data_IF_903962221322
#
_entry.id   IF_903962221322
#
_cell.length_a   1.000
_cell.length_b   1.000
_cell.length_c   1.000
_cell.angle_alpha   90.00
_cell.angle_beta   90.00
_cell.angle_gamma   90.00
#
_symmetry.space_group_name_H-M   'P 1'
#
loop_
_entity.id
_entity.type
_entity.pdbx_description
1 polymer ?
#
# COMPACT_ATOMS: atom_id res chain seq x y z
N UNK A 1 -6.97 8.05 4.40
CA UNK A 1 -6.17 6.95 5.30
C UNK A 1 -7.02 5.95 5.33
N UNK A 2 -5.91 4.46 4.92
CA UNK A 2 -6.72 3.51 4.70
C UNK A 2 -7.23 2.78 6.32
N UNK A 3 -6.22 3.01 7.35
CA UNK A 3 -6.41 2.54 8.32
C UNK A 3 -7.77 2.21 8.81
N UNK A 4 -8.49 3.29 9.04
CA UNK A 4 -9.98 3.15 9.80
C UNK A 4 -10.90 2.23 9.01
N UNK A 5 -10.36 2.45 7.49
CA UNK A 5 -11.35 1.53 6.65
C UNK A 5 -11.26 0.17 7.01
N UNK A 6 -9.91 -0.67 7.18
CA UNK A 6 -9.59 -1.65 7.48
C UNK A 6 -10.07 -2.07 8.72
N UNK A 7 -9.96 -1.58 10.00
CA UNK A 7 -10.32 -1.67 10.97
C UNK A 7 -12.41 -1.68 10.79
N UNK A 8 -12.73 -1.09 10.54
CA UNK A 8 -14.18 -1.26 10.03
C UNK A 8 -14.58 -2.55 9.26
N UNK A 9 -13.51 -3.31 8.63
CA UNK A 9 -14.26 -4.21 7.82
C UNK A 9 -13.50 -5.28 8.53
N UNK A 10 -12.44 -5.44 9.44
CA UNK A 10 -12.14 -6.29 10.22
C UNK A 10 -13.39 -6.74 11.01
N UNK A 11 -13.46 -5.37 11.61
CA UNK A 11 -14.60 -5.43 12.50
C UNK A 11 -16.09 -6.28 12.22
N UNK A 12 -16.82 -6.06 10.70
CA UNK A 12 -17.81 -6.48 9.91
C UNK A 12 -17.47 -8.01 10.38
N UNK A 13 -16.44 -8.42 10.11
CA UNK A 13 -16.23 -9.46 10.41
C UNK A 13 -15.97 -10.65 11.72
N UNK A 14 -16.30 -9.79 12.71
CA UNK A 14 -16.29 -10.07 14.16
C UNK A 14 -14.62 -10.21 14.50
N UNK A 15 -13.56 -9.81 13.95
CA UNK A 15 -12.55 -9.53 14.59
C UNK A 15 -12.49 -8.69 15.67
N UNK A 16 -11.82 -8.97 17.20
CA UNK A 16 -11.65 -8.10 17.85
C UNK A 16 -10.00 -7.48 17.57
N UNK A 17 -10.20 -5.89 17.70
CA UNK A 17 -8.98 -5.00 16.54
C UNK A 17 -8.16 -4.26 17.85
N UNK A 18 -7.06 -4.48 18.05
CA UNK A 18 -6.26 -3.76 18.83
C UNK A 18 -5.29 -2.32 17.47
N UNK A 19 -5.23 -1.09 17.61
CA UNK A 19 -4.59 -0.14 16.56
C UNK A 19 -3.21 0.32 17.94
N UNK A 20 -2.25 0.23 17.21
CA UNK A 20 -0.58 0.89 18.03
C UNK A 20 -0.44 2.20 16.99
N UNK A 21 -0.64 3.34 17.55
CA UNK A 21 -0.82 4.65 16.82
C UNK A 21 -0.02 5.85 17.49
N UNK A 22 0.72 6.82 17.03
CA UNK A 22 1.30 7.54 17.75
C UNK A 22 0.63 8.59 18.63
N UNK A 23 -0.55 8.43 18.55
CA UNK A 23 -1.04 9.71 19.17
C UNK A 23 -1.69 11.01 18.08
N UNK A 24 -0.72 11.26 17.34
CA UNK A 24 -0.88 12.43 16.54
C UNK A 24 -2.26 12.58 15.85
N UNK A 25 -2.80 11.29 15.22
CA UNK A 25 -4.06 11.62 14.42
C UNK A 25 -5.29 10.90 14.81
N UNK A 26 -6.30 11.54 15.56
CA UNK A 26 -6.99 10.91 15.98
C UNK A 26 -8.19 10.49 15.47
N UNK A 27 -8.44 8.93 14.08
CA UNK A 27 -8.76 8.76 13.67
C UNK A 27 -10.37 8.44 14.29
N UNK A 28 -11.34 8.92 13.76
CA UNK A 28 -12.70 8.40 14.59
C UNK A 28 -13.14 6.66 13.81
N UNK A 29 -12.74 5.63 15.40
CA UNK A 29 -12.80 4.36 15.01
C UNK A 29 -13.62 3.96 16.26
N UNK A 30 -14.57 2.53 16.21
CA UNK A 30 -15.63 2.34 16.29
C UNK A 30 -15.15 1.74 17.89
N UNK A 31 -15.45 2.49 19.43
CA UNK A 31 -15.46 2.23 20.36
C UNK A 31 -15.12 1.12 21.26
N UNK A 32 -15.74 0.00 20.53
CA UNK A 32 -14.59 -1.21 20.73
C UNK A 32 -13.25 -1.65 20.80
N UNK A 33 -12.74 -0.48 19.22
CA UNK A 33 -11.19 -0.71 19.37
C UNK A 33 -10.27 -0.09 19.92
N UNK A 34 -9.65 -1.68 20.70
CA UNK A 34 -8.31 -0.95 21.73
C UNK A 34 -7.34 -0.22 21.28
N UNK A 35 -6.73 0.55 21.70
CA UNK A 35 -5.58 1.87 21.55
C UNK A 35 -5.00 1.79 22.22
N UNK A 36 -3.20 1.39 21.92
CA UNK A 36 -2.39 2.09 22.27
C UNK A 36 -1.56 3.03 21.86
N UNK A 37 -1.23 4.04 22.55
CA UNK A 37 -0.32 4.69 21.80
C UNK A 37 0.90 4.53 22.85
N UNK A 38 1.92 5.12 22.09
CA UNK A 38 3.21 4.80 22.58
C UNK A 38 4.04 5.95 22.13
N UNK A 39 4.60 6.72 22.82
CA UNK A 39 5.90 7.97 23.01
C UNK A 39 7.11 7.63 21.81
N UNK A 40 7.29 6.38 21.73
CA UNK A 40 8.37 5.81 20.67
C UNK A 40 7.51 5.41 19.81
N UNK A 41 6.38 6.00 19.61
CA UNK A 41 5.99 5.30 17.95
C UNK A 41 6.22 5.84 16.98
N UNK A 42 7.54 6.55 17.00
CA UNK A 42 8.00 7.28 15.85
C UNK A 42 7.88 6.49 14.66
N UNK A 43 8.07 7.08 13.28
CA UNK A 43 8.72 6.26 12.35
C UNK A 43 9.85 6.04 11.64
N UNK A 44 10.74 5.31 11.22
CA UNK A 44 9.93 4.20 11.73
C UNK A 44 9.78 3.64 12.73
N UNK A 45 9.04 2.25 12.75
CA UNK A 45 8.72 1.55 13.91
C UNK A 45 9.55 0.93 14.71
N UNK A 46 10.87 1.22 15.60
CA UNK A 46 11.67 0.17 15.42
C UNK A 46 11.62 -0.39 17.23
N UNK A 47 10.64 -0.12 17.27
CA UNK A 47 9.74 -0.59 18.79
C UNK A 47 8.64 -1.07 18.95
N UNK A 48 7.89 -2.20 19.60
CA UNK A 48 6.37 -2.48 19.72
C UNK A 48 6.33 -2.11 21.12
N UNK A 49 5.19 -1.36 21.17
CA UNK A 49 4.57 -1.55 22.67
C UNK A 49 4.78 -2.45 23.30
N UNK A 50 4.86 -2.50 24.42
CA UNK A 50 4.34 -4.10 25.28
C UNK A 50 3.54 -4.29 25.45
N UNK A 51 2.36 -3.41 25.56
CA UNK A 51 1.05 -3.02 25.17
C UNK A 51 -0.02 -4.40 24.49
N UNK A 52 0.87 -3.77 23.21
CA UNK A 52 0.67 -4.38 21.91
C UNK A 52 0.97 -5.55 21.54
N UNK A 53 1.79 -6.17 22.58
CA UNK A 53 2.79 -7.51 22.47
C UNK A 53 1.44 -8.17 23.44
N UNK A 54 1.40 -7.72 24.62
CA UNK A 54 0.23 -8.60 25.56
C UNK A 54 -0.60 -8.71 25.36
N UNK A 55 -1.48 -7.97 24.08
CA UNK A 55 -2.96 -8.43 23.47
C UNK A 55 -2.47 -9.79 22.91
N UNK A 56 -1.32 -10.08 22.51
CA UNK A 56 -1.59 -11.55 21.64
C UNK A 56 -2.25 -11.77 20.51
N UNK A 57 -1.95 -10.63 19.68
CA UNK A 57 -2.74 -10.77 18.46
C UNK A 57 -2.24 -12.14 17.81
N UNK A 58 -3.25 -12.65 16.97
CA UNK A 58 -3.10 -14.28 16.32
C UNK A 58 -2.79 -13.45 14.77
N UNK A 59 -2.69 -12.34 14.73
CA UNK A 59 -2.51 -11.73 13.27
C UNK A 59 -1.75 -10.17 13.56
N UNK A 60 -0.73 -9.96 13.00
CA UNK A 60 -0.32 -8.65 13.32
C UNK A 60 -0.50 -8.24 11.74
N UNK A 61 -1.21 -6.76 11.60
CA UNK A 61 -0.91 -5.45 10.37
C UNK A 61 -0.20 -4.51 10.09
N UNK A 62 1.03 -4.69 9.45
CA UNK A 62 1.91 -3.39 9.95
C UNK A 62 1.57 -3.20 8.47
N UNK A 63 0.73 -1.68 8.90
CA UNK A 63 0.69 -0.88 7.86
C UNK A 63 1.91 0.38 7.11
N UNK A 64 2.52 0.53 8.27
CA UNK A 64 3.46 1.20 8.03
C UNK A 64 4.84 1.06 7.85
N UNK A 65 5.27 -0.25 7.41
CA UNK A 65 6.55 0.11 7.51
C UNK A 65 7.60 0.06 6.31
N UNK A 66 8.31 0.89 6.66
CA UNK A 66 9.25 1.77 5.49
C UNK A 66 9.91 1.59 4.82
N UNK A 67 11.18 0.81 5.82
CA UNK A 67 12.02 -0.06 5.33
C UNK A 67 12.40 -1.08 6.32
N UNK A 68 13.75 -1.56 6.19
CA UNK A 68 14.09 -2.98 6.75
C UNK A 68 13.76 -2.92 8.30
N UNK A 69 14.74 -2.16 9.01
CA UNK A 69 14.66 -1.64 10.33
C UNK A 69 13.29 -2.19 10.76
N UNK A 70 12.28 -1.61 10.45
CA UNK A 70 10.87 -1.18 11.25
C UNK A 70 10.06 -2.84 10.87
N UNK A 71 10.34 -3.13 9.49
CA UNK A 71 10.01 -4.53 9.42
C UNK A 71 10.35 -5.64 10.66
N UNK A 72 12.12 -5.52 10.72
CA UNK A 72 12.60 -6.74 11.35
C UNK A 72 12.66 -6.15 13.29
N UNK A 73 12.03 -5.03 13.34
CA UNK A 73 11.27 -5.03 14.39
C UNK A 73 10.42 -5.66 14.66
N UNK A 74 9.19 -5.32 14.22
CA UNK A 74 8.21 -6.08 13.86
C UNK A 74 8.16 -7.61 14.19
N UNK A 75 9.01 -8.31 13.11
CA UNK A 75 9.11 -9.65 12.72
C UNK A 75 9.67 -9.93 14.06
N UNK A 76 10.79 -9.34 15.06
CA UNK A 76 10.78 -9.77 16.39
C UNK A 76 10.56 -9.92 17.56
N UNK A 77 9.36 -8.91 17.22
CA UNK A 77 8.67 -8.87 18.46
C UNK A 77 7.61 -9.62 18.50
N UNK A 78 6.99 -9.97 17.41
CA UNK A 78 5.92 -10.88 17.30
C UNK A 78 6.15 -12.55 16.74
N UNK A 79 7.35 -12.74 16.65
CA UNK A 79 8.06 -14.36 16.56
C UNK A 79 7.42 -15.01 17.93
N UNK A 80 6.97 -15.98 17.25
CA UNK A 80 6.48 -17.26 18.86
C UNK A 80 5.51 -16.70 19.09
N UNK A 81 4.94 -15.44 19.06
CA UNK A 81 3.56 -15.00 19.63
C UNK A 81 2.58 -14.57 18.86
N UNK A 82 2.11 -14.32 17.67
CA UNK A 82 1.58 -14.19 16.54
C UNK A 82 1.64 -15.17 15.38
N UNK A 83 0.34 -15.80 15.27
CA UNK A 83 0.09 -16.59 13.88
C UNK A 83 0.66 -16.04 12.57
N UNK A 84 1.23 -14.78 12.32
CA UNK A 84 1.37 -14.59 10.97
C UNK A 84 1.14 -13.02 10.97
N UNK A 85 2.20 -12.49 9.74
CA UNK A 85 1.77 -11.06 9.91
C UNK A 85 1.70 -10.75 8.40
N UNK A 86 0.61 -9.24 8.22
CA UNK A 86 0.49 -8.88 6.86
C UNK A 86 0.90 -7.72 6.87
N UNK A 87 2.32 -7.41 5.71
CA UNK A 87 2.55 -5.77 5.25
C UNK A 87 2.10 -5.34 4.56
N UNK A 88 1.70 -4.20 4.42
CA UNK A 88 1.99 -3.05 2.97
C UNK A 88 2.85 -2.68 2.47
N UNK A 89 3.48 -3.29 1.32
CA UNK A 89 3.98 -2.88 0.47
C UNK A 89 3.49 -1.96 -1.02
N UNK A 90 4.11 -2.02 -1.46
CA UNK A 90 4.22 -0.67 -2.56
C UNK A 90 4.66 -0.97 -3.98
N UNK A 91 3.82 -0.74 -4.92
CA UNK A 91 4.66 -0.79 -6.55
C UNK A 91 5.48 -0.29 -6.60
N UNK A 92 5.91 0.24 -6.22
CA UNK A 92 7.24 0.79 -6.02
C UNK A 92 8.64 0.13 -6.15
N UNK A 93 8.40 -1.27 -5.26
CA UNK A 93 9.40 -2.37 -5.85
C UNK A 93 9.93 -2.91 -7.27
N UNK A 94 8.92 -2.31 -7.82
CA UNK A 94 8.74 -3.05 -9.48
C UNK A 94 9.92 -2.26 -10.10
N UNK A 95 10.30 -2.80 -11.46
CA UNK A 95 11.87 -2.37 -12.16
C UNK A 95 10.60 -1.27 -12.95
N UNK A 96 9.58 -1.62 -13.29
CA UNK A 96 8.87 -0.99 -14.42
C UNK A 96 8.56 0.53 -13.44
N UNK A 97 8.62 0.88 -12.16
CA UNK A 97 8.38 1.70 -11.49
C UNK A 97 9.55 3.03 -11.71
N UNK A 98 10.85 1.91 -11.66
CA UNK A 98 11.77 2.56 -11.81
C UNK A 98 12.19 3.02 -13.15
N UNK A 99 11.72 2.40 -14.48
CA UNK A 99 11.87 2.80 -15.67
C UNK A 99 10.63 4.10 -15.81
N UNK A 100 9.59 4.13 -15.02
CA UNK A 100 8.14 5.32 -15.03
C UNK A 100 9.50 6.60 -14.46
N UNK A 101 9.86 6.47 -13.51
CA UNK A 101 10.72 7.76 -12.57
C UNK A 101 12.57 8.02 -13.17
N UNK A 102 12.74 6.97 -14.28
CA UNK A 102 14.12 7.46 -14.68
C UNK A 102 15.33 6.79 -13.96
N UNK A 103 14.97 6.31 -12.78
CA UNK A 103 16.36 5.46 -11.97
C UNK A 103 16.66 3.96 -12.24
N UNK A 104 16.19 3.58 -12.98
CA UNK A 104 16.43 1.93 -13.69
C UNK A 104 16.39 2.78 -15.31
N UNK A 105 17.54 2.53 -15.88
CA UNK A 105 18.16 2.51 -16.67
C UNK A 105 17.35 1.24 -17.83
N UNK A 106 17.14 1.52 -19.67
CA UNK A 106 17.09 0.10 -20.27
C UNK A 106 15.74 0.20 -20.71
N UNK A 107 15.04 -0.54 -21.18
CA UNK A 107 13.85 -1.09 -21.75
C UNK A 107 12.83 -1.12 -21.31
N UNK A 108 11.60 -0.86 -21.76
CA UNK A 108 10.33 -0.68 -21.11
C UNK A 108 9.96 -2.33 -20.36
N UNK A 109 9.31 -2.18 -19.50
CA UNK A 109 8.60 -3.74 -18.93
C UNK A 109 7.62 -4.16 -19.24
N UNK A 110 7.32 -5.53 -19.71
CA UNK A 110 6.28 -5.47 -20.56
C UNK A 110 4.87 -5.25 -18.92
N UNK A 111 3.93 -5.46 -19.65
CA UNK A 111 2.31 -4.90 -18.55
C UNK A 111 1.43 -6.15 -19.01
N UNK A 112 0.39 -6.37 -17.94
CA UNK A 112 0.32 -6.53 -17.01
C UNK A 112 1.60 -7.34 -15.60
N UNK A 113 2.08 -6.33 -14.85
CA UNK A 113 3.33 -6.93 -13.62
C UNK A 113 1.86 -7.69 -12.84
N UNK A 114 2.68 -9.08 -12.83
CA UNK A 114 2.28 -10.31 -12.15
C UNK A 114 3.54 -9.77 -10.62
N UNK A 115 3.25 -10.54 -9.67
CA UNK A 115 3.82 -10.66 -8.66
C UNK A 115 5.19 -11.16 -8.99
N UNK A 116 5.65 -11.68 -9.50
CA UNK A 116 6.99 -12.52 -10.19
C UNK A 116 7.68 -11.55 -10.65
N UNK A 117 6.82 -10.29 -11.19
CA UNK A 117 7.70 -9.17 -12.64
C UNK A 117 8.97 -8.76 -11.68
N UNK A 118 10.14 -8.57 -12.54
CA UNK A 118 11.23 -7.90 -11.88
C UNK A 118 11.26 -6.70 -10.93
N UNK A 119 12.08 -6.84 -9.99
CA UNK A 119 12.22 -5.75 -9.09
C UNK A 119 13.39 -4.93 -9.32
N UNK A 120 12.61 -3.61 -8.67
CA UNK A 120 13.92 -2.33 -9.18
C UNK A 120 15.06 -3.16 -8.76
N UNK A 121 16.38 -3.13 -9.14
CA UNK A 121 17.61 -3.26 -8.97
C UNK A 121 18.62 -1.93 -7.56
N UNK A 122 18.07 -0.87 -8.11
CA UNK A 122 18.71 -0.02 -7.46
C UNK A 122 17.45 0.14 -5.62
N UNK A 123 18.28 0.47 -4.40
CA UNK A 123 17.49 0.03 -3.39
C UNK A 123 17.48 1.08 -3.03
N UNK A 124 16.77 1.75 -2.02
CA UNK A 124 16.46 3.45 -1.80
C UNK A 124 16.36 4.42 -2.82
N UNK A 125 15.14 4.30 -3.13
CA UNK A 125 14.68 5.04 -4.38
C UNK A 125 14.57 6.45 -4.21
N UNK A 126 14.34 6.86 -2.79
CA UNK A 126 13.88 8.58 -2.49
C UNK A 126 15.32 8.81 -1.98
N UNK A 127 16.55 7.98 -1.44
CA UNK A 127 17.93 8.20 -0.39
C UNK A 127 18.31 9.93 -1.11
N UNK A 128 18.28 9.78 -2.45
CA UNK A 128 19.03 11.02 -3.10
C UNK A 128 18.18 12.39 -2.73
N UNK A 129 17.06 12.29 -3.11
CA UNK A 129 16.24 12.97 -2.60
C UNK A 129 15.80 13.71 -1.37
N UNK A 130 16.11 12.93 -0.66
CA UNK A 130 15.73 12.95 1.19
C UNK A 130 16.20 14.61 1.64
N UNK A 131 15.52 15.02 2.40
CA UNK A 131 16.12 16.60 3.15
C UNK A 131 17.33 16.27 3.90
N UNK A 132 17.20 14.91 4.39
CA UNK A 132 18.01 15.15 5.45
C UNK A 132 18.41 13.30 6.06
N UNK A 133 19.13 12.70 6.31
CA UNK A 133 19.18 11.01 6.96
C UNK A 133 18.17 10.92 7.66
N UNK A 134 17.65 12.22 9.04
CA UNK A 134 16.47 11.89 9.65
C UNK A 134 14.90 12.00 9.15
N UNK A 135 14.72 12.16 7.50
CA UNK A 135 13.77 11.69 6.70
C UNK A 135 13.59 10.46 6.75
N UNK A 136 12.29 9.99 6.86
CA UNK A 136 11.62 9.00 6.22
C UNK A 136 11.82 7.90 4.72
N UNK A 137 11.99 8.94 4.22
CA UNK A 137 12.40 8.88 2.78
C UNK A 137 14.05 8.66 2.31
N UNK A 138 14.88 8.52 3.30
CA UNK A 138 16.36 8.07 3.14
C UNK A 138 16.18 6.90 3.39
N UNK A 139 15.59 6.24 4.14
CA UNK A 139 15.81 4.72 4.45
C UNK A 139 14.34 4.02 4.02
N UNK A 140 13.68 4.24 3.37
CA UNK A 140 12.36 3.99 2.46
C UNK A 140 12.88 2.97 1.84
N UNK A 141 12.50 1.52 2.12
CA UNK A 141 12.13 0.93 0.83
C UNK A 141 11.73 -0.42 1.22
N UNK A 142 10.91 -0.57 0.14
CA UNK A 142 9.79 -1.94 0.12
C UNK A 142 10.40 -3.13 -0.20
N UNK A 143 11.22 -3.06 -1.02
CA UNK A 143 12.09 -4.25 -1.32
C UNK A 143 12.60 -5.13 0.00
N UNK A 144 13.42 -4.24 0.92
CA UNK A 144 14.19 -4.69 1.71
C UNK A 144 12.86 -5.16 2.96
N UNK A 145 11.73 -4.43 3.34
CA UNK A 145 10.82 -4.98 4.00
C UNK A 145 10.13 -5.80 3.52
N UNK A 146 9.52 -6.41 2.25
CA UNK A 146 9.50 -7.55 1.97
C UNK A 146 10.54 -8.79 1.78
N UNK A 147 11.81 -8.42 1.88
CA UNK A 147 12.75 -9.65 2.04
C UNK A 147 12.87 -9.80 3.60
N UNK A 148 12.73 -8.82 4.53
CA UNK A 148 12.48 -9.00 6.27
C UNK A 148 11.53 -9.69 6.47
N UNK A 149 10.62 -9.21 5.77
CA UNK A 149 8.93 -10.51 6.16
C UNK A 149 9.07 -11.88 5.57
N UNK A 150 10.28 -12.05 4.91
CA UNK A 150 9.89 -13.00 4.04
C UNK A 150 11.27 -14.08 4.32
N UNK A 151 11.61 -13.74 5.35
CA UNK A 151 13.36 -14.72 5.27
C UNK A 151 13.13 -15.11 7.25
N UNK A 152 12.10 -15.51 7.45
CA UNK A 152 11.60 -15.83 9.22
C UNK A 152 10.44 -16.91 9.06
N UNK A 153 10.34 -18.14 9.22
CA UNK A 153 9.94 -19.14 9.25
C UNK A 153 8.65 -19.17 10.66
N UNK A 154 9.26 -18.45 11.31
CA UNK A 154 8.23 -18.64 12.61
C UNK A 154 7.61 -17.56 12.54
N UNK A 155 7.40 -16.81 12.04
CA UNK A 155 6.36 -15.66 11.79
C UNK A 155 6.02 -15.64 10.28
N UNK A 156 5.66 -16.38 9.78
CA UNK A 156 4.95 -16.44 8.18
C UNK A 156 3.66 -15.05 7.94
N UNK A 157 4.78 -14.36 6.89
CA UNK A 157 4.64 -12.74 6.21
C UNK A 157 3.64 -13.13 4.87
N UNK A 158 2.78 -12.10 5.50
CA UNK A 158 1.75 -11.59 3.57
C UNK A 158 2.39 -10.84 3.28
N UNK A 159 2.84 -10.19 2.05
CA UNK A 159 2.76 -9.24 1.34
C UNK A 159 2.10 -8.27 -0.02
N UNK A 160 1.29 -7.32 0.81
CA UNK A 160 0.29 -6.74 -0.04
C UNK A 160 1.19 -5.51 -0.83
N UNK A 161 0.87 -5.75 -2.34
CA UNK A 161 1.78 -4.37 -3.27
C UNK A 161 0.77 -3.26 -3.34
N UNK A 162 0.12 -2.65 -2.95
CA UNK A 162 -0.72 -1.40 -3.12
C UNK A 162 -0.46 -0.74 -4.45
N UNK A 163 -1.79 -0.39 -5.07
CA UNK A 163 -1.60 0.22 -6.17
C UNK A 163 -1.97 1.87 -6.01
N UNK A 164 -1.58 2.55 -6.58
CA UNK A 164 -2.03 4.24 -6.24
C UNK A 164 -3.66 4.27 -5.33
N UNK A 165 -3.39 4.69 -4.52
CA UNK A 165 -4.63 4.80 -3.27
C UNK A 165 -5.38 5.75 -4.07
N UNK A 166 -6.50 5.78 -3.57
CA UNK A 166 -7.81 7.16 -4.01
C UNK A 166 -8.50 7.10 -3.26
N UNK A 167 -9.05 8.01 -2.36
CA UNK A 167 -10.53 8.19 -1.62
C UNK A 167 -10.71 9.49 -1.15
N UNK A 168 -11.67 9.93 -0.41
CA UNK A 168 -12.13 11.36 0.04
C UNK A 168 -10.92 11.86 1.18
N UNK A 169 -9.96 10.97 1.02
CA UNK A 169 -8.66 11.19 2.63
C UNK A 169 -7.34 11.37 1.77
N UNK A 170 -7.29 10.09 0.72
CA UNK A 170 -5.87 9.93 0.07
C UNK A 170 -6.37 10.24 -1.51
N UNK A 171 -5.70 11.22 -1.94
CA UNK A 171 -6.09 11.46 -3.57
C UNK A 171 -7.08 12.18 -3.92
N UNK A 172 -7.58 12.65 -2.86
CA UNK A 172 -9.08 13.19 -3.01
C UNK A 172 -9.91 13.76 -3.69
N UNK A 173 -8.65 14.89 -4.74
CA UNK A 173 -9.18 15.35 -5.82
C UNK A 173 -8.69 14.41 -6.99
N UNK A 174 -8.48 13.38 -6.94
CA UNK A 174 -7.59 12.55 -7.96
C UNK A 174 -6.48 13.14 -8.64
N UNK A 175 -5.85 14.21 -7.51
CA UNK A 175 -4.55 14.86 -8.51
C UNK A 175 -3.57 14.46 -9.68
N UNK A 176 -3.73 12.74 -9.24
CA UNK A 176 -2.38 12.13 -9.55
C UNK A 176 -3.17 12.12 -11.55
N UNK A 177 -4.43 12.12 -11.54
CA UNK A 177 -5.20 11.95 -13.46
C UNK A 177 -4.94 13.52 -13.84
N UNK A 178 -5.30 14.29 -12.82
CA UNK A 178 -5.37 15.66 -13.60
C UNK A 178 -3.87 16.16 -13.60
N UNK A 179 -3.18 15.74 -12.92
CA UNK A 179 -1.22 16.05 -13.37
C UNK A 179 -0.99 15.29 -14.20
N UNK A 180 -1.35 14.38 -14.48
CA UNK A 180 -0.95 13.41 -15.79
C UNK A 180 -1.57 13.66 -17.23
N UNK A 181 -2.62 14.68 -17.42
CA UNK A 181 -3.60 14.65 -18.01
C UNK A 181 -2.65 15.23 -19.48
N UNK A 182 -1.82 15.26 -19.75
CA UNK A 182 -0.58 15.24 -20.97
C UNK A 182 -0.08 13.92 -21.62
N UNK A 183 -0.20 12.71 -21.00
CA UNK A 183 -0.01 11.14 -21.02
C UNK A 183 -1.53 10.69 -21.02
N UNK A 184 -2.81 11.12 -22.08
CA UNK A 184 -4.03 10.70 -22.40
C UNK A 184 -3.81 8.76 -22.45
N UNK A 185 -2.50 8.76 -22.98
CA UNK A 185 -2.86 6.33 -23.21
C UNK A 185 -2.20 6.17 -22.31
N UNK A 186 -1.20 7.03 -21.12
CA UNK A 186 -0.79 6.48 -19.96
C UNK A 186 -1.47 5.55 -19.06
N UNK A 187 -1.13 4.65 -18.03
CA UNK A 187 -1.53 3.80 -17.38
C UNK A 187 -1.24 3.32 -16.01
N UNK A 188 -1.91 3.73 -14.70
CA UNK A 188 -1.89 3.60 -14.16
C UNK A 188 -2.34 2.68 -12.73
N UNK A 189 -2.24 1.30 -12.14
CA UNK A 189 -3.26 0.81 -11.77
C UNK A 189 -3.64 1.67 -10.11
N UNK A 190 -4.84 1.96 -10.10
CA UNK A 190 -5.44 2.67 -8.85
C UNK A 190 -6.43 1.71 -7.95
N UNK A 191 -6.31 2.28 -6.48
CA UNK A 191 -7.50 1.11 -5.66
C UNK A 191 -8.18 2.00 -5.08
N UNK A 192 -9.44 2.62 -4.90
CA UNK A 192 -10.69 2.64 -4.16
C UNK A 192 -9.69 2.61 -2.67
N UNK A 193 -10.12 3.13 -2.11
CA UNK A 193 -9.61 3.06 -0.18
C UNK A 193 -10.02 2.06 0.09
N UNK A 194 -12.14 1.68 -0.44
CA UNK A 194 -12.57 0.92 0.09
C UNK A 194 -12.41 -0.28 0.01
N UNK A 195 -12.03 -0.59 -1.62
CA UNK A 195 -11.98 -1.95 -2.22
C UNK A 195 -10.41 -2.38 -1.56
N UNK A 196 -9.06 -1.53 -1.64
CA UNK A 196 -8.09 -1.73 -0.71
C UNK A 196 -7.99 -2.18 0.52
N UNK A 197 -8.84 -1.64 1.50
CA UNK A 197 -9.53 -2.29 2.48
C UNK A 197 -9.89 -3.40 2.87
N UNK A 198 -10.88 -3.96 1.92
CA UNK A 198 -11.55 -5.27 1.60
C UNK A 198 -10.54 -6.37 1.26
N UNK A 199 -9.39 -5.79 0.17
CA UNK A 199 -8.51 -6.51 0.51
C UNK A 199 -7.41 -6.99 1.23
N UNK A 200 -6.91 -6.00 2.06
CA UNK A 200 -5.82 -6.13 3.52
C UNK A 200 -6.64 -6.67 4.47
N UNK A 201 -8.21 -6.74 4.57
CA UNK A 201 -9.15 -7.69 5.44
C UNK A 201 -9.40 -8.81 4.94
N UNK A 202 -8.99 -9.40 3.69
CA UNK A 202 -9.24 -10.45 3.03
C UNK A 202 -7.71 -11.19 3.68
N UNK A 203 -7.01 -10.71 2.99
CA UNK A 203 -5.69 -11.09 3.92
C UNK A 203 -5.14 -11.38 5.21
N UNK A 204 -5.89 -10.52 6.01
CA UNK A 204 -5.85 -10.78 7.50
C UNK A 204 -6.49 -11.84 7.78
N UNK A 205 -7.71 -11.99 7.12
CA UNK A 205 -8.57 -12.66 7.61
C UNK A 205 -8.28 -13.78 7.01
N UNK A 206 -7.56 -14.74 5.87
CA UNK A 206 -7.94 -15.94 5.20
C UNK A 206 -6.56 -15.99 5.59
N UNK A 207 -6.01 -17.86 6.14
CA UNK A 207 -5.01 -18.51 6.44
C UNK A 207 -4.11 -18.66 5.13
N UNK A 208 -4.64 -18.76 4.05
CA UNK A 208 -3.85 -18.93 2.91
C UNK A 208 -3.33 -17.68 2.09
N UNK A 209 -3.50 -16.61 2.79
CA UNK A 209 -2.62 -15.70 2.29
C UNK A 209 -1.34 -15.58 2.77
N UNK A 210 -0.81 -16.84 4.13
CA UNK A 210 0.41 -17.00 4.57
C UNK A 210 1.36 -16.87 3.75
N UNK A 211 2.73 -16.50 3.42
CA UNK A 211 3.65 -16.93 2.91
C UNK A 211 3.92 -16.48 1.56
N UNK A 212 2.47 -15.24 1.39
CA UNK A 212 2.19 -15.10 -0.27
C UNK A 212 2.68 -13.50 -0.38
N UNK A 213 3.11 -13.44 -1.89
CA UNK A 213 2.75 -11.80 -2.02
C UNK A 213 1.61 -11.43 -3.14
N UNK A 214 0.76 -10.13 -2.84
CA UNK A 214 -0.40 -10.17 -3.31
C UNK A 214 -0.60 -8.98 -4.37
N UNK A 215 -0.63 -8.57 -5.59
CA UNK A 215 -0.80 -7.32 -6.02
C UNK A 215 -2.04 -6.86 -5.79
N UNK A 216 -2.50 -5.52 -5.51
CA UNK A 216 -3.85 -5.26 -4.88
C UNK A 216 -4.25 -4.02 -5.79
N UNK A 217 -5.10 -3.98 -6.34
CA UNK A 217 -5.83 -3.02 -7.06
C UNK A 217 -6.91 -2.95 -8.25
N UNK A 218 -7.50 -2.62 -8.50
CA UNK A 218 -8.90 -2.72 -9.28
C UNK A 218 -8.29 -3.41 -10.61
N UNK A 219 -9.50 -4.18 -11.39
CA UNK A 219 -9.24 -5.69 -11.40
C UNK A 219 -9.18 -4.44 -13.49
N UNK A 220 -9.31 -3.66 -13.73
CA UNK A 220 -9.23 -2.81 -14.79
C UNK A 220 -8.34 -1.65 -14.98
N UNK A 221 -7.61 -0.71 -15.67
CA UNK A 221 -6.59 0.21 -15.70
C UNK A 221 -6.57 0.87 -16.50
N UNK A 222 -8.14 1.78 -16.83
CA UNK A 222 -8.12 2.95 -17.61
C UNK A 222 -6.99 3.54 -17.72
N UNK A 223 -7.09 4.48 -19.06
CA UNK A 223 -6.06 5.54 -19.92
C UNK A 223 -6.34 6.41 -18.53
N UNK A 224 -5.50 7.54 -18.79
CA UNK A 224 -5.64 8.76 -18.46
C UNK A 224 -6.83 9.73 -18.86
N UNK A 225 -6.97 9.05 -20.12
CA UNK A 225 -7.89 9.87 -20.97
C UNK A 225 -8.94 9.36 -20.67
N UNK A 226 -9.72 8.07 -20.49
CA UNK A 226 -10.72 7.56 -20.09
C UNK A 226 -11.02 7.97 -18.61
N UNK A 227 -10.56 8.00 -17.93
CA UNK A 227 -10.69 8.54 -16.33
C UNK A 227 -11.01 10.44 -16.78
N UNK A 228 -10.27 10.77 -17.03
CA UNK A 228 -10.54 11.82 -17.33
C UNK A 228 -12.28 12.43 -17.71
N UNK A 229 -12.10 11.95 -18.45
CA UNK A 229 -13.53 11.51 -19.44
C UNK A 229 -15.15 11.66 -18.10
N UNK A 230 -13.85 11.41 -17.17
CA UNK A 230 -15.01 10.85 -16.22
C UNK A 230 -15.24 11.52 -15.30
N UNK A 231 -14.75 12.77 -15.05
CA UNK A 231 -14.04 13.50 -14.26
C UNK A 231 -14.50 15.09 -14.69
N UNK A 232 -14.88 16.01 -13.81
CA UNK A 232 -14.90 17.42 -14.10
C UNK A 232 -13.98 18.21 -14.49
N UNK A 233 -13.67 19.01 -15.26
CA UNK A 233 -13.13 19.61 -15.35
C UNK A 233 -12.01 20.55 -14.32
N UNK A 234 -10.87 20.60 -14.45
CA UNK A 234 -10.04 21.14 -13.45
C UNK A 234 -8.59 21.68 -13.07
N UNK A 235 -8.49 22.59 -13.23
CA UNK A 235 -6.91 23.85 -13.78
C UNK A 235 -6.52 23.32 -12.19
N UNK A 236 -6.00 21.79 -12.05
CA UNK A 236 -4.63 21.77 -11.55
C UNK A 236 -3.19 21.72 -12.41
N UNK A 237 -2.68 22.15 -11.33
CA UNK A 237 -1.13 22.48 -11.83
C UNK A 237 -0.56 20.54 -12.17
N UNK A 238 0.15 20.75 -13.52
CA UNK A 238 0.90 20.00 -14.10
C UNK A 238 2.19 19.39 -12.82
N UNK A 239 2.20 18.85 -13.35
CA UNK A 239 3.47 17.84 -11.98
C UNK A 239 5.04 17.81 -13.23
N UNK A 240 6.09 18.58 -12.40
CA UNK A 240 7.16 18.21 -13.30
C UNK A 240 7.63 16.92 -13.99
N UNK A 241 7.56 17.19 -15.11
CA UNK A 241 7.64 15.30 -15.90
C UNK A 241 9.22 15.32 -16.32
N UNK A 242 10.25 16.16 -15.94
CA UNK A 242 11.25 16.06 -16.68
C UNK A 242 12.23 15.17 -16.67
N UNK A 243 12.00 14.39 -15.70
CA UNK A 243 12.50 12.94 -15.37
C UNK A 243 11.70 11.37 -15.46
N UNK A 244 10.24 11.49 -16.21
CA UNK A 244 9.61 10.30 -16.20
C UNK A 244 9.41 9.98 -17.45
N UNK A 245 9.26 8.29 -17.73
CA UNK A 245 9.17 7.94 -19.09
C UNK A 245 8.08 7.33 -19.15
N UNK A 246 6.84 8.06 -19.77
CA UNK A 246 5.43 7.19 -20.09
C UNK A 246 5.31 6.56 -20.99
N UNK A 247 6.04 6.13 -21.30
CA UNK A 247 6.29 4.97 -22.13
C UNK A 247 6.09 3.47 -21.48
N UNK A 248 6.15 3.74 -20.30
CA UNK A 248 6.44 2.60 -19.33
C UNK A 248 4.99 3.02 -18.94
N UNK A 249 3.96 1.97 -18.37
CA UNK A 249 2.80 2.08 -18.28
C UNK A 249 3.30 1.10 -16.64
N UNK A 250 2.46 1.58 -15.79
CA UNK A 250 2.42 0.89 -14.40
C UNK A 250 0.94 -0.12 -14.15
N UNK A 251 0.99 -0.95 -14.74
CA UNK A 251 -0.49 -1.48 -14.46
C UNK A 251 -0.31 -3.25 -13.81
N UNK A 252 -0.97 -3.69 -12.47
CA UNK A 252 -0.93 -5.02 -12.07
C UNK A 252 -1.90 -5.89 -12.85
N UNK A 253 -0.94 -6.68 -12.62
CA UNK A 253 -2.21 -8.43 -12.90
C UNK A 253 -2.87 -8.23 -11.44
N UNK A 254 -3.58 -8.63 -10.89
CA UNK A 254 -4.46 -8.48 -9.81
C UNK A 254 -5.21 -9.64 -9.79
N UNK A 255 -5.03 -11.06 -10.80
CA UNK A 255 -5.57 -11.98 -10.75
C UNK A 255 -5.54 -13.48 -9.70
N UNK A 256 -4.23 -13.31 -9.28
CA UNK A 256 -3.53 -14.18 -7.89
C UNK A 256 -4.91 -13.34 -6.53
N UNK A 257 -5.19 -12.33 -6.11
CA UNK A 257 -5.40 -11.90 -4.84
C UNK A 257 -7.14 -12.34 -5.49
N UNK A 258 -7.44 -12.39 -6.00
CA UNK A 258 -9.05 -12.21 -6.88
C UNK A 258 -8.83 -14.08 -6.60
N UNK A 259 -8.51 -14.97 -7.41
CA UNK A 259 -8.17 -16.43 -7.46
C UNK A 259 -8.01 -17.02 -6.10
N UNK A 260 -7.80 -16.74 -5.52
CA UNK A 260 -6.85 -17.32 -4.00
C UNK A 260 -7.47 -16.70 -2.64
N UNK A 261 -8.17 -15.77 -3.00
CA UNK A 261 -8.33 -15.12 -1.71
C UNK A 261 -9.76 -14.57 -2.01
N UNK A 262 -10.16 -14.55 -2.92
CA UNK A 262 -11.65 -14.49 -3.50
C UNK A 262 -12.06 -12.95 -3.27
N UNK A 263 -10.91 -11.97 -3.71
CA UNK A 263 -11.34 -10.69 -4.01
C UNK A 263 -11.91 -9.94 -5.18
N UNK A 264 -13.10 -9.07 -4.87
CA UNK A 264 -13.86 -8.55 -5.96
C UNK A 264 -13.94 -7.23 -4.87
N UNK A 265 -14.37 -6.10 -6.61
CA UNK A 265 -14.32 -5.18 -5.54
C UNK A 265 -15.58 -4.70 -5.35
N UNK A 266 -16.06 -3.97 -3.82
CA UNK A 266 -17.50 -3.47 -3.66
C UNK A 266 -17.97 -2.52 -4.28
N UNK A 267 -17.11 -1.47 -5.01
CA UNK A 267 -17.28 -0.20 -5.63
C UNK A 267 -16.72 -0.24 -7.17
N UNK A 268 -17.35 -0.15 -7.78
CA UNK A 268 -16.53 -0.10 -9.53
C UNK A 268 -16.05 1.39 -9.16
N UNK A 269 -15.23 1.75 -10.52
CA UNK A 269 -14.28 3.11 -10.62
C UNK A 269 -14.90 4.38 -11.43
N UNK A 270 -15.94 4.31 -11.72
CA UNK A 270 -16.75 5.17 -11.28
C UNK A 270 -17.53 6.02 -10.42
N UNK A 271 -18.07 4.68 -9.80
CA UNK A 271 -18.76 5.17 -8.20
C UNK A 271 -17.77 5.58 -7.87
N UNK A 272 -16.21 5.15 -7.33
CA UNK A 272 -15.49 5.46 -6.43
C UNK A 272 -15.03 7.43 -6.73
N UNK A 273 -15.03 7.19 -8.30
CA UNK A 273 -14.54 8.31 -8.51
C UNK A 273 -15.72 9.75 -8.48
N UNK A 274 -16.26 9.32 -8.65
CA UNK A 274 -17.88 10.12 -8.35
C UNK A 274 -18.05 10.59 -7.21
N UNK A 275 -17.98 9.58 -5.76
CA UNK A 275 -18.12 9.94 -4.54
C UNK A 275 -16.45 10.55 -3.91
N UNK A 276 -15.78 10.62 -4.73
CA UNK A 276 -14.74 11.62 -4.37
C UNK A 276 -14.11 12.87 -4.92
N UNK A 277 -15.45 13.22 -5.83
CA UNK A 277 -15.47 14.88 -6.42
C UNK A 277 -16.57 15.11 -5.99
N UNK A 278 -17.83 14.60 -5.03
CA UNK A 278 -18.80 15.23 -4.29
C UNK A 278 -18.50 15.57 -3.13
N UNK A 279 -17.51 15.15 -3.00
CA UNK A 279 -17.00 15.76 -1.03
C UNK A 279 -15.70 16.90 -1.47
#
# INVERSE_FOLDING_TARGET
>A
MIGPYVVRKLQMRGWNVAVLHRGIHVAALPANVQRFTDDFAGIPVLRVARAAIRFAPDVVLHMIAMGQQDAEAAMAAFAGRAGRIVVLSSGDVYRAYGRFVGTEPGSIEPTPLDEEAPLRERLFPYRESAPSKEDLSYWYDKILVERAVRSRSELPGTVLRLPKVYGPEENADLATVYRFRHHPQWRWTHGYVENVAKAIALAVCDPRAANNIFNVGEAQTPTMAERLSRLPDRDVAVASEDSKNFAQDIVYDTSKIRRELGFSEDFDEVYAMAECVRR
#
